data_IF_320328997531
#
_entry.id   IF_320328997531
#
_cell.length_a   1.000
_cell.length_b   1.000
_cell.length_c   1.000
_cell.angle_alpha   90.00
_cell.angle_beta   90.00
_cell.angle_gamma   90.00
#
_symmetry.space_group_name_H-M   'P 1'
#
loop_
_entity.id
_entity.type
_entity.pdbx_description
1 polymer ?
#
# COMPACT_ATOMS: atom_id res chain seq x y z
N UNK A 1 -12.71 46.83 25.19
CA UNK A 1 -11.60 47.35 24.51
C UNK A 1 -10.99 46.47 23.71
N UNK A 2 -10.50 46.52 22.28
CA UNK A 2 -10.32 46.09 21.15
C UNK A 2 -9.02 46.82 20.87
N UNK A 3 -8.00 45.69 21.50
CA UNK A 3 -6.82 46.00 21.31
C UNK A 3 -6.31 45.60 19.82
N UNK A 4 -5.64 46.03 19.03
CA UNK A 4 -5.28 46.44 17.42
C UNK A 4 -3.62 45.26 16.85
N UNK A 5 -4.01 44.86 16.09
CA UNK A 5 -2.87 45.00 14.83
C UNK A 5 -1.26 44.45 14.71
N UNK A 6 -1.42 43.69 13.52
CA UNK A 6 0.19 43.45 13.13
C UNK A 6 1.47 43.18 13.53
N UNK A 7 2.19 42.37 13.02
CA UNK A 7 3.13 42.32 12.01
C UNK A 7 3.15 41.30 11.17
N UNK A 8 3.18 40.99 10.09
CA UNK A 8 3.61 39.93 8.96
C UNK A 8 5.29 40.51 8.68
N UNK A 9 6.21 39.70 9.08
CA UNK A 9 7.83 40.01 8.70
C UNK A 9 7.61 39.10 7.19
N UNK A 10 7.78 39.74 5.92
CA UNK A 10 8.40 39.51 4.87
C UNK A 10 10.00 39.70 5.33
N UNK A 11 11.07 38.51 4.51
CA UNK A 11 11.90 38.74 4.04
C UNK A 11 12.75 37.90 2.79
N UNK A 12 13.09 37.91 2.02
CA UNK A 12 15.15 37.58 1.53
C UNK A 12 14.91 36.39 0.60
N UNK A 13 14.83 36.78 -0.48
CA UNK A 13 15.16 35.82 -1.81
C UNK A 13 16.42 36.24 -1.75
N UNK A 14 17.85 35.55 -1.44
CA UNK A 14 19.01 35.51 -2.01
C UNK A 14 19.60 34.61 -3.10
N UNK A 15 19.65 35.62 -4.01
CA UNK A 15 20.30 35.00 -5.56
C UNK A 15 21.65 35.41 -5.50
N UNK A 16 22.44 34.02 -6.09
CA UNK A 16 23.65 34.47 -6.11
C UNK A 16 24.09 33.34 -7.35
N UNK A 17 24.24 33.64 -8.54
CA UNK A 17 25.05 33.07 -9.59
C UNK A 17 26.34 33.11 -9.56
N UNK A 18 26.99 31.84 -9.31
CA UNK A 18 28.28 31.45 -9.15
C UNK A 18 28.82 31.54 -10.43
N UNK A 19 29.19 32.80 -11.35
CA UNK A 19 30.07 32.66 -12.19
C UNK A 19 31.17 31.91 -12.79
N UNK A 20 31.41 31.04 -13.76
CA UNK A 20 32.39 31.02 -14.49
C UNK A 20 33.67 30.91 -14.03
N UNK A 21 34.48 29.51 -13.75
CA UNK A 21 36.13 29.64 -14.35
C UNK A 21 36.65 29.04 -15.36
N UNK A 22 36.90 29.27 -16.08
CA UNK A 22 38.16 29.02 -17.39
C UNK A 22 38.25 27.50 -17.65
N UNK A 23 37.58 27.52 -19.32
CA UNK A 23 38.60 26.72 -19.85
C UNK A 23 40.32 27.21 -20.05
N UNK A 24 40.50 25.05 -19.52
CA UNK A 24 41.94 24.96 -19.88
C UNK A 24 41.84 24.29 -21.05
N UNK A 25 43.00 23.86 -21.88
CA UNK A 25 42.17 23.00 -23.09
C UNK A 25 43.16 21.85 -23.04
N UNK A 26 43.27 20.67 -22.88
CA UNK A 26 43.62 19.75 -22.59
C UNK A 26 44.46 19.43 -24.16
N UNK A 27 45.37 19.66 -24.67
CA UNK A 27 45.88 19.07 -25.98
C UNK A 27 45.73 17.49 -26.15
N UNK A 28 45.54 17.22 -27.46
CA UNK A 28 45.26 15.33 -27.41
C UNK A 28 46.14 15.29 -27.90
N UNK A 29 46.85 14.59 -27.08
CA UNK A 29 47.95 13.88 -27.38
C UNK A 29 47.90 12.64 -28.00
N UNK A 30 48.33 12.57 -29.82
CA UNK A 30 48.09 11.62 -30.16
C UNK A 30 48.43 9.92 -30.06
N UNK A 31 48.08 9.65 -28.35
CA UNK A 31 48.44 7.62 -28.58
C UNK A 31 47.28 6.99 -28.51
N UNK A 32 47.19 5.60 -29.18
CA UNK A 32 46.57 4.68 -29.58
C UNK A 32 45.48 4.49 -29.06
N UNK A 33 44.62 4.67 -29.26
CA UNK A 33 43.12 3.82 -29.60
C UNK A 33 43.26 2.37 -29.26
N UNK A 34 43.65 1.74 -27.79
CA UNK A 34 43.71 0.47 -27.76
C UNK A 34 41.91 0.31 -27.27
N UNK A 35 41.06 -0.04 -28.07
CA UNK A 35 39.99 -0.88 -28.04
C UNK A 35 40.21 -2.40 -27.35
N UNK A 36 40.47 -2.23 -26.21
CA UNK A 36 40.16 -3.29 -25.07
C UNK A 36 38.85 -4.17 -25.30
N UNK A 37 38.74 -4.97 -26.15
CA UNK A 37 37.25 -5.77 -25.34
C UNK A 37 37.02 -5.88 -24.42
N UNK A 38 36.77 -5.14 -23.65
CA UNK A 38 36.33 -5.04 -22.42
C UNK A 38 34.90 -5.88 -22.59
N UNK A 39 34.52 -6.93 -22.34
CA UNK A 39 33.10 -7.25 -21.66
C UNK A 39 32.28 -6.04 -21.21
N UNK A 40 31.57 -5.09 -21.86
CA UNK A 40 30.34 -4.08 -21.38
C UNK A 40 29.67 -5.17 -20.82
N UNK A 41 29.74 -5.48 -19.34
CA UNK A 41 28.74 -5.88 -18.82
C UNK A 41 27.58 -4.83 -18.27
N UNK A 42 26.55 -5.28 -19.33
CA UNK A 42 25.26 -4.55 -19.41
C UNK A 42 25.17 -4.32 -17.90
N UNK A 43 25.37 -4.20 -16.92
CA UNK A 43 24.94 -3.76 -15.22
C UNK A 43 23.66 -2.62 -15.80
N UNK A 44 22.43 -3.42 -15.93
CA UNK A 44 21.31 -3.05 -15.90
C UNK A 44 21.05 -2.91 -14.58
N UNK A 45 21.52 -1.78 -13.62
CA UNK A 45 20.75 -1.56 -12.38
C UNK A 45 19.14 -1.37 -12.03
N UNK A 46 18.76 -3.33 -12.06
CA UNK A 46 17.68 -3.38 -12.30
C UNK A 46 16.99 -2.53 -10.87
N UNK A 47 16.41 -1.52 -11.13
CA UNK A 47 15.69 -0.81 -9.57
C UNK A 47 14.79 -1.65 -8.97
N UNK A 48 15.04 -2.13 -8.24
CA UNK A 48 14.42 -2.46 -7.33
C UNK A 48 12.97 -1.76 -6.54
N UNK A 49 12.37 -0.92 -7.17
CA UNK A 49 11.17 -0.58 -6.62
C UNK A 49 10.62 -1.38 -5.51
N UNK A 50 9.62 -1.30 -4.73
CA UNK A 50 9.46 -1.89 -3.61
C UNK A 50 8.08 -2.73 -4.13
N UNK A 51 8.06 -3.87 -4.24
CA UNK A 51 7.31 -4.97 -4.63
C UNK A 51 6.37 -5.13 -3.15
N UNK A 52 5.37 -4.64 -3.59
CA UNK A 52 4.08 -5.06 -2.44
C UNK A 52 4.54 -6.30 -1.98
N UNK A 53 4.19 -6.48 -0.71
CA UNK A 53 4.45 -8.30 -0.48
C UNK A 53 2.94 -8.55 -0.90
N UNK A 54 2.81 -9.54 -1.78
CA UNK A 54 2.03 -10.76 -1.89
C UNK A 54 0.95 -10.97 -1.18
N UNK A 55 -0.09 -10.41 -1.26
CA UNK A 55 -1.82 -11.26 -0.88
C UNK A 55 -1.68 -12.44 -0.41
N UNK A 56 -0.68 -13.23 0.49
CA UNK A 56 -0.76 -14.66 1.00
C UNK A 56 -2.53 -14.35 1.89
N UNK A 57 -2.86 -15.82 2.07
CA UNK A 57 -4.43 -15.96 2.61
C UNK A 57 -3.88 -15.41 4.26
N UNK A 58 -2.66 -15.96 3.97
CA UNK A 58 -2.61 -16.14 5.72
C UNK A 58 -2.37 -14.06 5.95
N UNK A 59 -2.20 -13.61 5.22
CA UNK A 59 -2.17 -11.80 5.52
C UNK A 59 -3.94 -11.34 5.38
N UNK A 60 -4.86 -12.07 4.68
CA UNK A 60 -5.58 -11.68 4.05
C UNK A 60 -6.63 -12.28 5.73
N UNK A 61 -6.16 -13.59 6.12
CA UNK A 61 -7.13 -13.78 7.09
C UNK A 61 -6.68 -12.79 8.57
N UNK A 62 -5.13 -12.51 8.93
CA UNK A 62 -5.33 -11.58 9.79
C UNK A 62 -5.71 -9.95 10.06
N UNK A 63 -5.95 -9.93 8.90
CA UNK A 63 -6.35 -8.31 8.47
C UNK A 63 -8.12 -8.52 8.85
N UNK A 64 -8.46 -9.74 8.10
CA UNK A 64 -10.09 -10.15 8.40
C UNK A 64 -10.18 -9.99 10.02
N UNK A 65 -9.69 -10.66 10.16
CA UNK A 65 -9.95 -11.56 12.25
C UNK A 65 -9.65 -9.65 12.59
N UNK A 66 -8.61 -9.03 12.61
CA UNK A 66 -8.69 -7.62 13.05
C UNK A 66 -9.77 -6.59 12.76
N UNK A 67 -10.61 -6.41 11.59
CA UNK A 67 -11.43 -5.89 11.39
C UNK A 67 -12.05 -6.79 12.08
N UNK A 68 -12.97 -8.23 12.24
CA UNK A 68 -13.75 -8.19 13.13
C UNK A 68 -13.91 -8.17 14.57
N UNK A 69 -12.57 -8.06 15.05
CA UNK A 69 -12.24 -7.60 16.51
C UNK A 69 -12.49 -6.50 16.84
N UNK A 70 -12.44 -5.29 15.64
CA UNK A 70 -12.76 -4.09 15.76
C UNK A 70 -14.32 -3.83 16.20
N UNK A 71 -14.93 -4.23 14.92
CA UNK A 71 -16.29 -4.79 15.30
C UNK A 71 -17.02 -4.72 16.25
N UNK A 72 -17.89 -4.03 16.93
CA UNK A 72 -18.22 -3.55 18.33
C UNK A 72 -19.11 -4.48 18.96
N UNK A 73 -19.73 -5.53 17.80
CA UNK A 73 -20.75 -6.19 18.28
C UNK A 73 -19.92 -7.70 18.59
N UNK A 74 -18.96 -8.03 18.18
CA UNK A 74 -17.87 -9.30 18.31
C UNK A 74 -17.89 -9.20 19.62
N UNK A 75 -18.20 -10.75 20.30
CA UNK A 75 -17.73 -11.13 21.54
C UNK A 75 -16.81 -11.12 21.94
N UNK A 76 -15.69 -10.27 22.99
CA UNK A 76 -14.73 -10.48 23.35
C UNK A 76 -13.69 -11.47 23.42
N UNK A 77 -14.45 -12.51 23.81
CA UNK A 77 -13.75 -13.69 24.17
C UNK A 77 -13.91 -14.85 23.02
N UNK A 78 -14.49 -14.61 21.69
CA UNK A 78 -14.60 -15.59 20.71
C UNK A 78 -13.32 -15.46 20.15
N UNK A 79 -13.31 -17.00 20.23
CA UNK A 79 -11.72 -16.84 19.59
C UNK A 79 -12.17 -17.37 17.95
N UNK A 80 -11.49 -16.17 16.81
CA UNK A 80 -12.58 -16.10 15.54
C UNK A 80 -11.10 -17.07 14.51
N UNK A 81 -11.97 -18.06 14.12
CA UNK A 81 -11.26 -19.19 12.95
C UNK A 81 -11.48 -19.19 12.10
N UNK A 82 -11.39 -19.57 10.51
CA UNK A 82 -11.52 -19.77 9.61
C UNK A 82 -12.63 -20.11 9.00
N UNK A 83 -12.94 -21.11 10.28
CA UNK A 83 -14.58 -22.08 10.41
C UNK A 83 -15.25 -20.95 10.24
N UNK A 84 -15.53 -19.97 11.33
CA UNK A 84 -16.36 -18.93 11.90
C UNK A 84 -17.13 -19.05 11.10
N UNK A 85 -18.55 -18.91 11.90
CA UNK A 85 -19.37 -18.78 10.68
C UNK A 85 -19.58 -17.33 11.20
N UNK A 86 -20.54 -16.22 10.39
CA UNK A 86 -21.32 -14.80 10.76
C UNK A 86 -22.00 -15.56 11.17
N UNK A 87 -22.90 -15.47 10.94
CA UNK A 87 -24.35 -15.80 11.89
C UNK A 87 -24.12 -16.62 13.20
N UNK A 88 -24.10 -17.64 13.32
CA UNK A 88 -24.42 -18.93 13.87
C UNK A 88 -23.18 -18.94 14.97
N UNK A 89 -21.76 -18.51 15.15
CA UNK A 89 -20.64 -18.10 15.76
C UNK A 89 -20.63 -16.70 16.25
N UNK A 90 -20.79 -16.05 15.37
CA UNK A 90 -20.48 -14.46 15.95
C UNK A 90 -21.88 -14.33 16.13
N UNK A 91 -23.35 -14.40 15.97
CA UNK A 91 -24.31 -14.10 15.89
C UNK A 91 -24.77 -12.47 15.02
N UNK A 92 -24.36 -12.54 14.28
CA UNK A 92 -24.47 -12.00 13.11
C UNK A 92 -25.73 -11.00 12.94
N UNK A 93 -26.63 -10.56 12.76
CA UNK A 93 -28.09 -10.97 12.04
C UNK A 93 -26.99 -9.76 10.60
N UNK A 94 -28.88 -10.23 9.18
CA UNK A 94 -28.37 -9.97 7.99
C UNK A 94 -27.89 -8.73 7.84
N UNK A 95 -28.07 -7.77 8.55
CA UNK A 95 -27.81 -6.17 8.57
C UNK A 95 -26.21 -6.34 8.65
N UNK A 96 -26.26 -7.01 10.07
CA UNK A 96 -24.13 -6.49 10.12
C UNK A 96 -23.37 -7.62 9.45
N UNK A 97 -24.06 -8.49 8.93
CA UNK A 97 -23.23 -9.22 7.69
C UNK A 97 -22.65 -8.97 6.34
N UNK A 98 -23.87 -7.61 6.08
CA UNK A 98 -23.88 -6.55 4.87
C UNK A 98 -22.50 -5.28 5.71
N UNK A 99 -22.57 -4.92 6.55
CA UNK A 99 -22.02 -4.13 7.08
C UNK A 99 -20.34 -4.30 7.43
N UNK A 100 -20.04 -5.42 7.66
CA UNK A 100 -19.02 -6.02 7.65
C UNK A 100 -18.02 -6.52 6.01
N UNK A 101 -19.29 -6.35 5.52
CA UNK A 101 -18.79 -7.07 3.88
C UNK A 101 -18.45 -5.74 3.33
N UNK A 102 -19.04 -4.84 3.93
CA UNK A 102 -18.48 -3.60 3.26
C UNK A 102 -16.91 -2.49 3.60
N UNK A 103 -16.74 -3.20 5.11
CA UNK A 103 -15.68 -2.71 5.32
C UNK A 103 -14.66 -3.56 5.12
N UNK A 104 -14.67 -5.04 4.35
CA UNK A 104 -13.81 -5.90 3.73
C UNK A 104 -13.81 -5.48 2.54
N UNK A 105 -14.61 -4.80 1.43
CA UNK A 105 -14.35 -4.36 0.41
C UNK A 105 -13.83 -3.08 0.32
N UNK A 106 -13.80 -1.94 1.58
CA UNK A 106 -13.23 -1.29 1.49
C UNK A 106 -11.85 -1.03 2.01
N UNK A 107 -11.28 -2.08 2.75
CA UNK A 107 -9.88 -2.52 3.82
C UNK A 107 -9.07 -3.44 2.37
N UNK A 108 -9.84 -4.02 1.60
CA UNK A 108 -9.06 -4.65 0.47
C UNK A 108 -9.05 -3.76 -1.02
N UNK A 109 -9.65 -2.75 -0.93
CA UNK A 109 -10.23 -2.07 -2.25
C UNK A 109 -10.92 -2.52 -3.39
N UNK A 110 -11.93 -3.77 -2.82
CA UNK A 110 -12.04 -4.50 -3.95
C UNK A 110 -13.60 -4.21 -4.05
N UNK A 111 -14.89 -4.93 -5.12
CA UNK A 111 -16.34 -5.01 -5.48
C UNK A 111 -16.80 -6.03 -5.21
N UNK A 112 -17.61 -6.15 -4.36
CA UNK A 112 -17.82 -8.34 -3.98
C UNK A 112 -19.77 -7.59 -4.38
N UNK A 113 -19.56 -8.81 -5.78
CA UNK A 113 -21.54 -8.35 -5.86
C UNK A 113 -22.07 -9.17 -4.73
N UNK A 114 -23.49 -8.71 -5.05
CA UNK A 114 -24.52 -8.81 -3.62
C UNK A 114 -24.48 -10.79 -3.72
N UNK A 115 -24.74 -10.81 -5.39
CA UNK A 115 -25.08 -12.39 -5.48
C UNK A 115 -23.85 -12.91 -4.40
N UNK A 116 -22.29 -12.94 -4.75
CA UNK A 116 -21.87 -13.38 -4.17
C UNK A 116 -21.32 -13.18 -2.74
N UNK A 117 -21.92 -11.45 -2.35
CA UNK A 117 -21.45 -11.65 -0.75
C UNK A 117 -22.78 -12.73 0.25
N UNK A 118 -24.05 -12.97 -0.62
CA UNK A 118 -25.03 -13.40 0.19
C UNK A 118 -23.87 -14.90 -0.06
N UNK A 119 -23.42 -15.57 -0.37
CA UNK A 119 -23.00 -16.86 -0.44
C UNK A 119 -21.99 -17.21 0.75
N UNK A 120 -21.30 -16.02 1.13
CA UNK A 120 -20.11 -15.95 1.92
C UNK A 120 -21.12 -15.71 3.54
N UNK A 121 -20.34 -17.35 3.92
CA UNK A 121 -21.63 -17.16 5.09
C UNK A 121 -20.07 -17.59 6.10
N UNK A 122 -19.10 -17.45 6.02
CA UNK A 122 -17.42 -17.85 6.82
C UNK A 122 -16.55 -17.08 6.62
N UNK A 123 -15.53 -17.12 7.35
CA UNK A 123 -14.42 -16.49 7.93
C UNK A 123 -13.57 -16.73 6.39
N UNK A 124 -13.16 -18.31 6.41
CA UNK A 124 -12.33 -18.54 5.02
C UNK A 124 -13.00 -18.96 3.83
N UNK A 125 -14.23 -18.53 3.65
CA UNK A 125 -14.90 -18.09 2.55
C UNK A 125 -14.27 -17.18 1.82
N UNK A 126 -14.78 -16.35 2.90
CA UNK A 126 -14.40 -14.49 2.50
C UNK A 126 -12.96 -14.38 1.79
N UNK A 127 -11.71 -15.01 3.00
CA UNK A 127 -10.16 -15.40 3.07
C UNK A 127 -10.22 -15.77 1.21
N UNK A 128 -10.64 -17.15 1.11
CA UNK A 128 -10.87 -17.64 -0.26
C UNK A 128 -11.26 -16.45 -1.54
N UNK A 129 -12.50 -15.76 -1.30
CA UNK A 129 -12.95 -15.02 -2.16
C UNK A 129 -11.84 -13.95 -2.70
N UNK A 130 -11.26 -12.73 -1.55
CA UNK A 130 -10.28 -12.26 -1.59
C UNK A 130 -8.62 -12.74 -2.09
N UNK A 131 -8.32 -13.99 -1.98
CA UNK A 131 -7.61 -14.66 -2.63
C UNK A 131 -7.52 -14.97 -3.70
N UNK A 132 -8.49 -14.95 -4.42
CA UNK A 132 -8.96 -15.19 -5.76
C UNK A 132 -9.07 -14.29 -6.59
N UNK A 133 -8.82 -12.95 -5.99
CA UNK A 133 -8.56 -11.55 -6.62
C UNK A 133 -7.41 -11.15 -6.36
N UNK A 134 -6.95 -10.53 -8.46
CA UNK A 134 -5.74 -10.60 -8.39
C UNK A 134 -5.45 -9.03 -8.40
N UNK A 135 -6.51 -8.49 -8.10
CA UNK A 135 -6.54 -6.99 -7.89
C UNK A 135 -6.67 -6.10 -6.53
N UNK A 136 -7.10 -7.47 -5.68
CA UNK A 136 -6.52 -6.33 -4.52
C UNK A 136 -5.27 -6.36 -3.68
N UNK A 137 -5.26 -5.20 -3.62
CA UNK A 137 -4.01 -4.36 -3.84
C UNK A 137 -3.19 -3.87 -2.19
#
# INVERSE_FOLDING_TARGET
MFKSLASVSKLAVSRSAFTQASRQAIKPSSAALFINNGHFQNNRQVRFYSHAPELTKEIISERIIELLESYSKTAEDVKITDETSFSKDLGFDSFDTVEVIMEIEYEFSILIPDKEADEIKTVGQAVDFISKQHDAC
#
